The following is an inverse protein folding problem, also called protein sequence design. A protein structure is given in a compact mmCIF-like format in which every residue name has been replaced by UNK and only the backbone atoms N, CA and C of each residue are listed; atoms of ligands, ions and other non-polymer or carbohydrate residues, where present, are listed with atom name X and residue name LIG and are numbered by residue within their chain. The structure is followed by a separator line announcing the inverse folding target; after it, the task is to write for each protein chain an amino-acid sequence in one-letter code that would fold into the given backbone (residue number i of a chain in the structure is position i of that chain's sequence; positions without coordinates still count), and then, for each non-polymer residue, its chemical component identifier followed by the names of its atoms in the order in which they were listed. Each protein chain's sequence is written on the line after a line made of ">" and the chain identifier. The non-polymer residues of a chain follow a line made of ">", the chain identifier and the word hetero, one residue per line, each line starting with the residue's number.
data_IF_253956710381
#
_entry.id   IF_253956710381
#
_cell.length_a   1.000
_cell.length_b   1.000
_cell.length_c   1.000
_cell.angle_alpha   90.00
_cell.angle_beta   90.00
_cell.angle_gamma   90.00
#
_symmetry.space_group_name_H-M   'P 1'
#
loop_
_entity.id
_entity.type
_entity.pdbx_description
1 polymer ?
#
# COMPACT_ATOMS: atom_id res chain seq x y z
N UNK A 1 -5.85 2.83 9.36
CA UNK A 1 -4.99 1.38 9.20
C UNK A 1 -4.07 1.41 8.51
N UNK A 2 -3.37 0.72 8.43
CA UNK A 2 -2.19 0.04 7.09
C UNK A 2 -2.71 -1.18 7.15
N UNK A 3 -2.58 -1.73 5.68
CA UNK A 3 -2.57 -3.24 4.92
C UNK A 3 -0.99 -3.55 4.43
N UNK A 4 -0.41 -4.17 5.63
CA UNK A 4 1.28 -4.73 4.58
C UNK A 4 1.33 -5.26 3.04
N UNK A 5 1.55 -5.01 2.45
CA UNK A 5 2.05 -5.47 0.98
C UNK A 5 3.32 -6.31 0.91
N UNK A 6 3.50 -7.47 0.49
CA UNK A 6 4.78 -8.11 0.27
C UNK A 6 5.12 -7.32 -0.87
N UNK A 7 6.57 -6.93 -1.31
CA UNK A 7 7.27 -6.23 -1.86
C UNK A 7 7.68 -6.96 -3.49
N UNK A 8 7.25 -7.28 -4.71
CA UNK A 8 7.33 -8.29 -5.30
C UNK A 8 8.29 -8.13 -6.28
N UNK A 9 8.99 -7.07 -6.91
CA UNK A 9 9.71 -6.11 -7.24
C UNK A 9 11.08 -5.78 -6.31
N UNK A 10 12.45 -6.19 -6.66
CA UNK A 10 12.58 -6.00 -5.23
C UNK A 10 14.45 -4.46 -5.99
N UNK A 11 13.82 -4.43 -7.32
CA UNK A 11 14.86 -3.29 -8.08
C UNK A 11 15.24 -2.11 -7.37
N UNK A 12 16.24 -1.23 -6.92
CA UNK A 12 16.26 -0.15 -6.38
C UNK A 12 15.83 0.76 -6.67
N UNK A 13 14.97 1.69 -5.79
CA UNK A 13 13.86 2.72 -6.28
C UNK A 13 12.65 2.61 -6.79
N UNK A 14 12.27 1.14 -7.25
CA UNK A 14 11.26 0.71 -7.99
C UNK A 14 10.35 0.21 -6.40
N UNK A 15 8.96 0.82 -6.13
CA UNK A 15 8.12 0.38 -5.50
C UNK A 15 7.08 0.24 -5.90
N UNK A 16 6.29 -0.86 -6.06
CA UNK A 16 5.12 -0.63 -7.09
C UNK A 16 3.76 -1.55 -6.61
N UNK A 17 2.86 -0.90 -6.70
CA UNK A 17 1.65 -1.93 -5.89
C UNK A 17 0.82 -2.65 -7.23
N UNK A 18 0.92 -4.01 -7.46
CA UNK A 18 0.22 -5.35 -8.29
C UNK A 18 -1.07 -4.76 -8.30
N UNK A 19 -1.98 -5.12 -9.40
CA UNK A 19 -3.43 -5.01 -9.17
C UNK A 19 -3.81 -5.78 -8.32
N UNK A 20 -3.53 -7.31 -8.59
CA UNK A 20 -3.65 -8.48 -7.15
C UNK A 20 -3.78 -7.65 -6.01
N UNK A 21 -2.39 -7.09 -5.32
CA UNK A 21 -2.49 -6.75 -4.26
C UNK A 21 -3.68 -4.79 -4.25
N UNK A 22 -3.86 -4.17 -4.97
CA UNK A 22 -5.01 -3.60 -4.76
C UNK A 22 -5.98 -4.69 -4.88
N UNK A 23 -6.35 -5.04 -4.92
CA UNK A 23 -7.73 -6.08 -5.34
C UNK A 23 -8.29 -6.75 -3.89
N UNK A 24 -6.84 -7.04 -3.35
CA UNK A 24 -7.03 -7.67 -1.57
C UNK A 24 -6.74 -6.52 -1.12
N UNK A 25 -6.67 -5.43 -1.08
CA UNK A 25 -5.97 -4.28 -0.40
C UNK A 25 -7.57 -3.74 -0.09
N UNK A 26 -8.47 -3.77 -1.22
CA UNK A 26 -10.05 -3.23 -1.44
C UNK A 26 -10.76 -4.13 -0.83
N UNK A 27 -10.98 -5.67 -0.74
CA UNK A 27 -11.55 -6.96 -0.06
C UNK A 27 -11.14 -6.45 1.42
N UNK A 28 -10.21 -5.94 1.82
CA UNK A 28 -10.23 -6.22 3.57
C UNK A 28 -10.34 -4.88 3.68
N UNK A 29 -10.42 -3.86 3.19
CA UNK A 29 -11.83 -2.95 3.25
C UNK A 29 -13.04 -2.64 3.28
N UNK A 30 -13.37 -3.49 2.61
CA UNK A 30 -14.95 -4.24 2.36
C UNK A 30 -15.21 -4.73 3.73
N UNK A 31 -14.41 -5.51 4.03
CA UNK A 31 -14.27 -6.59 5.36
C UNK A 31 -14.42 -6.00 6.57
N UNK A 32 -13.35 -4.64 6.89
CA UNK A 32 -13.34 -3.92 8.16
C UNK A 32 -14.54 -2.98 8.23
N UNK A 33 -15.56 -2.33 6.27
CA UNK A 33 -16.73 -1.62 6.66
C UNK A 33 -18.11 -2.24 7.50
N UNK A 34 -17.95 -3.71 7.29
CA UNK A 34 -18.85 -4.47 7.86
C UNK A 34 -18.54 -4.96 9.15
N UNK A 35 -17.05 -5.57 9.90
CA UNK A 35 -17.27 -5.38 11.27
C UNK A 35 -17.09 -4.09 11.88
N UNK A 36 -16.61 -3.10 11.21
CA UNK A 36 -16.93 -1.86 11.88
C UNK A 36 -18.46 -0.83 12.16
N UNK A 37 -18.95 -1.19 10.86
CA UNK A 37 -19.55 -0.31 10.45
C UNK A 37 -19.58 1.20 9.88
N UNK A 38 -18.57 1.28 9.88
CA UNK A 38 -17.52 2.26 8.89
C UNK A 38 -16.87 2.29 7.63
N UNK A 39 -18.06 2.96 6.81
CA UNK A 39 -17.24 2.76 5.47
C UNK A 39 -15.77 3.00 5.41
N UNK A 40 -15.02 2.32 5.01
CA UNK A 40 -13.68 1.95 4.20
C UNK A 40 -13.15 1.85 3.27
N UNK A 41 -12.39 2.13 2.39
CA UNK A 41 -11.27 2.41 1.60
C UNK A 41 -10.23 2.49 1.18
N UNK A 42 -9.51 2.14 0.34
CA UNK A 42 -7.95 2.53 -0.17
C UNK A 42 -7.72 4.02 -0.57
N UNK A 43 -7.08 4.32 0.03
CA UNK A 43 -7.02 6.28 -0.01
C UNK A 43 -5.39 6.34 -0.52
N UNK A 44 -4.77 5.68 -0.48
CA UNK A 44 -2.98 5.76 -0.97
C UNK A 44 -2.12 4.73 -0.41
N UNK A 45 -0.94 4.50 -0.43
CA UNK A 45 0.23 3.54 -0.10
C UNK A 45 1.30 4.49 0.64
N UNK A 46 2.41 3.67 1.04
CA UNK A 46 3.42 4.14 1.78
C UNK A 46 4.15 3.03 1.50
N UNK A 47 5.67 3.35 1.79
CA UNK A 47 6.70 2.57 1.80
C UNK A 47 8.10 3.66 2.50
N UNK A 48 8.99 2.49 2.54
CA UNK A 48 10.02 3.46 3.80
C UNK A 48 11.50 3.45 2.91
N UNK A 49 12.23 4.74 3.45
CA UNK A 49 13.53 4.93 2.61
C UNK A 49 14.48 4.89 3.51
N UNK A 50 15.00 3.84 3.84
CA UNK A 50 16.05 3.16 4.86
C UNK A 50 17.26 3.75 4.18
N UNK A 51 17.74 4.30 5.39
CA UNK A 51 19.19 5.33 4.89
C UNK A 51 19.05 6.28 3.84
N UNK A 52 18.22 6.87 3.38
CA UNK A 52 18.36 7.85 1.99
C UNK A 52 16.91 8.68 2.60
N UNK A 53 17.29 10.01 1.97
CA UNK A 53 16.34 11.01 2.60
C UNK A 53 14.79 10.90 1.71
N UNK A 54 14.23 11.77 2.79
CA UNK A 54 12.78 11.32 2.60
C UNK A 54 12.01 11.80 1.73
N UNK A 55 12.41 13.05 0.86
CA UNK A 55 12.40 13.20 -0.72
C UNK A 55 11.95 12.32 -1.31
N UNK A 56 10.63 12.04 -2.14
CA UNK A 56 10.57 11.32 -3.52
C UNK A 56 11.40 11.58 -4.26
N UNK A 57 11.87 10.37 -4.82
CA UNK A 57 12.99 10.02 -6.03
C UNK A 57 12.03 10.37 -7.25
N UNK A 58 12.81 10.32 -8.03
CA UNK A 58 11.84 10.83 -10.05
C UNK A 58 11.55 9.00 -10.09
N UNK A 59 11.75 8.32 -9.40
CA UNK A 59 10.51 6.82 -9.38
C UNK A 59 9.32 6.30 -8.46
N UNK A 60 9.35 7.34 -7.13
CA UNK A 60 8.64 7.11 -6.55
C UNK A 60 7.29 7.90 -6.99
#
# INVERSE_FOLDING_TARGET
>A
MAYPQIRTDRRKDRVESSPEQMARCSAHAERLSRETGVRCRVVGWYHSHPHITVLPSHVD
#
